data_IF_339061773146
#
_entry.id   IF_339061773146
#
_cell.length_a   1.000
_cell.length_b   1.000
_cell.length_c   1.000
_cell.angle_alpha   90.00
_cell.angle_beta   90.00
_cell.angle_gamma   90.00
#
_symmetry.space_group_name_H-M   'P 1'
#
loop_
_entity.id
_entity.type
_entity.pdbx_description
1 polymer ?
#
# COMPACT_ATOMS: atom_id res chain seq x y z
N UNK A 1 -11.48 4.43 -16.99
CA UNK A 1 -11.52 3.79 -18.71
C UNK A 1 -12.63 2.55 -18.72
N UNK A 2 -12.97 2.44 -19.81
CA UNK A 2 -13.29 1.10 -19.69
C UNK A 2 -12.46 -0.26 -19.58
N UNK A 3 -13.03 -1.53 -19.49
CA UNK A 3 -12.39 -2.23 -19.10
C UNK A 3 -11.68 -3.00 -20.11
N UNK A 4 -11.61 -2.49 -21.24
CA UNK A 4 -11.07 -2.89 -22.87
C UNK A 4 -10.49 -1.74 -22.65
N UNK A 5 -9.60 -0.60 -21.83
CA UNK A 5 -8.62 0.19 -22.07
C UNK A 5 -9.15 1.50 -22.95
N UNK A 6 -10.31 1.17 -23.47
CA UNK A 6 -10.66 2.54 -23.77
C UNK A 6 -11.01 3.60 -22.83
N UNK A 7 -11.63 4.93 -23.65
CA UNK A 7 -11.77 6.11 -22.91
C UNK A 7 -11.17 6.37 -21.39
N UNK A 8 -9.79 6.61 -21.72
CA UNK A 8 -8.59 7.04 -20.66
C UNK A 8 -8.87 8.60 -20.73
N UNK A 9 -9.56 8.82 -19.21
CA UNK A 9 -9.06 10.21 -19.07
C UNK A 9 -7.94 10.18 -18.00
N UNK A 10 -7.25 11.21 -17.57
CA UNK A 10 -6.68 12.04 -16.27
C UNK A 10 -7.13 12.54 -15.35
N UNK A 11 -7.06 12.41 -14.28
CA UNK A 11 -7.98 12.29 -13.08
C UNK A 11 -7.38 13.70 -12.61
N UNK A 12 -6.20 13.18 -12.10
CA UNK A 12 -5.14 14.48 -11.60
C UNK A 12 -3.87 13.72 -11.65
N UNK A 13 -3.02 14.96 -11.19
CA UNK A 13 -1.41 14.66 -10.91
C UNK A 13 -0.82 14.17 -9.57
N UNK A 14 -0.71 12.59 -9.74
CA UNK A 14 -0.33 11.79 -8.52
C UNK A 14 0.16 10.98 -8.58
N UNK A 15 0.52 10.03 -7.62
CA UNK A 15 0.70 8.59 -7.60
C UNK A 15 0.32 7.99 -6.51
N UNK A 16 0.34 6.18 -6.81
CA UNK A 16 -0.20 5.30 -6.02
C UNK A 16 -0.96 5.65 -5.66
N UNK A 17 -2.03 5.48 -6.45
CA UNK A 17 -3.93 5.09 -6.14
C UNK A 17 -4.58 4.13 -5.83
N UNK A 18 -5.52 4.29 -4.85
CA UNK A 18 -5.99 2.95 -3.94
C UNK A 18 -7.41 3.05 -3.95
N UNK A 19 -7.84 2.83 -4.53
CA UNK A 19 -9.39 2.37 -4.29
C UNK A 19 -10.13 2.36 -2.59
N UNK A 20 -10.90 2.81 -2.68
CA UNK A 20 -12.18 2.48 -1.75
C UNK A 20 -12.72 1.51 -1.30
N UNK A 21 -12.93 0.93 -0.86
CA UNK A 21 -13.62 -0.50 -0.23
C UNK A 21 -15.08 -1.08 -1.33
N UNK A 22 -15.32 0.43 -1.07
CA UNK A 22 -16.92 0.75 -1.49
C UNK A 22 -17.15 1.02 -3.19
N UNK A 23 -15.26 1.46 -3.55
CA UNK A 23 -15.78 1.67 -4.93
C UNK A 23 -16.14 3.27 -5.50
N UNK A 24 -15.78 3.71 -4.33
CA UNK A 24 -17.05 5.41 -4.85
C UNK A 24 -15.33 6.11 -5.00
N UNK A 25 -14.51 6.25 -4.10
CA UNK A 25 -13.21 7.13 -3.57
C UNK A 25 -11.76 6.38 -4.10
N UNK A 26 -11.05 7.01 -4.64
CA UNK A 26 -9.33 7.25 -4.82
C UNK A 26 -8.54 8.07 -3.91
N UNK A 27 -7.66 7.24 -3.17
CA UNK A 27 -7.04 8.11 -1.96
C UNK A 27 -5.12 7.83 -3.19
N UNK A 28 -4.85 8.84 -2.82
CA UNK A 28 -3.29 8.89 -3.74
C UNK A 28 -2.26 9.80 -3.35
N UNK A 29 -0.95 9.45 -3.15
CA UNK A 29 0.08 10.47 -2.93
C UNK A 29 -0.23 11.78 -3.62
N UNK A 30 -0.55 13.08 -3.59
CA UNK A 30 -0.50 13.62 -3.90
C UNK A 30 0.65 15.12 -4.07
N UNK A 31 1.08 15.63 -5.01
CA UNK A 31 2.37 16.33 -4.91
C UNK A 31 2.12 17.85 -3.95
N UNK A 32 2.48 18.23 -3.36
CA UNK A 32 2.12 19.07 -2.24
C UNK A 32 1.68 20.32 -2.75
N UNK A 33 0.86 21.21 -2.39
CA UNK A 33 0.80 22.52 -3.58
C UNK A 33 1.02 23.80 -2.77
N UNK A 34 1.61 23.84 -1.67
CA UNK A 34 2.02 25.14 -0.56
C UNK A 34 3.56 24.99 -1.88
N UNK A 35 4.01 26.24 -2.24
CA UNK A 35 5.19 26.74 -2.38
C UNK A 35 6.32 26.41 -1.22
N UNK A 36 5.36 26.90 -0.37
CA UNK A 36 6.83 26.63 1.29
C UNK A 36 6.83 25.76 2.22
N UNK A 37 7.28 24.68 2.72
CA UNK A 37 7.22 23.48 1.51
C UNK A 37 6.43 22.75 1.11
N UNK A 38 6.41 22.84 -0.57
CA UNK A 38 5.59 21.42 -1.01
C UNK A 38 5.71 20.09 -0.27
N UNK A 39 5.05 20.23 0.76
CA UNK A 39 4.88 19.01 1.27
C UNK A 39 3.56 17.62 0.46
N UNK A 40 4.28 16.90 0.07
CA UNK A 40 3.05 16.18 -0.76
C UNK A 40 2.28 15.04 0.82
N UNK A 41 1.24 14.48 0.19
CA UNK A 41 0.60 13.62 1.24
C UNK A 41 -0.42 13.06 0.42
N UNK A 42 -1.50 12.19 1.05
CA UNK A 42 -2.47 11.61 1.01
C UNK A 42 -3.27 12.57 0.61
N UNK A 43 -4.41 12.27 -0.75
CA UNK A 43 -5.24 12.87 -0.72
C UNK A 43 -6.26 12.13 -1.13
N UNK A 44 -8.22 12.60 -1.29
CA UNK A 44 -8.45 11.47 -1.33
C UNK A 44 -9.86 12.56 -2.24
N UNK A 45 -10.46 11.41 -3.52
CA UNK A 45 -11.06 12.37 -4.51
C UNK A 45 -11.76 11.41 -4.95
N UNK A 46 -13.35 11.83 -5.52
CA UNK A 46 -14.78 11.15 -6.27
C UNK A 46 -13.88 10.43 -7.47
N UNK A 47 -14.48 8.86 -7.54
CA UNK A 47 -13.82 8.21 -8.99
C UNK A 47 -14.48 8.70 -10.44
N UNK A 48 -15.19 10.39 -10.04
CA UNK A 48 -14.87 11.00 -11.29
C UNK A 48 -14.09 12.04 -11.09
N UNK A 49 -12.95 12.20 -10.56
CA UNK A 49 -12.45 13.23 -10.30
C UNK A 49 -12.49 14.34 -9.70
N UNK A 50 -14.13 14.11 -8.93
CA UNK A 50 -14.11 15.65 -8.32
C UNK A 50 -14.51 15.40 -6.65
N UNK A 51 -14.06 16.22 -5.68
CA UNK A 51 -14.09 16.55 -4.52
C UNK A 51 -12.81 16.21 -4.20
N UNK A 52 -11.72 16.39 -4.69
CA UNK A 52 -10.24 16.74 -3.97
C UNK A 52 -10.05 16.85 -3.25
N UNK A 53 -9.69 16.67 -2.19
CA UNK A 53 -9.21 17.25 -0.59
C UNK A 53 -8.16 16.45 0.01
N UNK A 54 -7.12 16.63 0.70
CA UNK A 54 -6.09 16.52 1.31
C UNK A 54 -6.54 15.85 2.41
N UNK A 55 -6.13 14.73 3.30
CA UNK A 55 -6.50 14.28 4.79
C UNK A 55 -5.35 14.92 5.19
N UNK A 56 -5.89 15.84 6.67
CA UNK A 56 -5.03 16.12 7.24
C UNK A 56 -3.70 15.17 7.91
N UNK A 57 -2.48 15.93 8.84
CA UNK A 57 -2.15 14.76 9.46
C UNK A 57 -0.97 13.76 8.32
N UNK A 58 -0.73 13.70 6.99
CA UNK A 58 -0.47 12.90 5.82
C UNK A 58 0.89 13.67 5.43
N UNK A 59 1.46 14.58 5.58
CA UNK A 59 2.61 14.94 5.35
C UNK A 59 3.80 13.78 4.84
N UNK A 60 3.99 14.34 3.75
CA UNK A 60 4.76 13.11 3.16
C UNK A 60 4.26 11.91 3.02
N UNK A 61 3.49 11.86 2.83
CA UNK A 61 2.29 10.53 3.17
C UNK A 61 2.48 9.87 1.07
N UNK A 62 2.75 8.32 1.08
CA UNK A 62 2.98 7.98 -0.06
C UNK A 62 2.25 6.39 0.23
N UNK A 63 2.14 5.91 -1.13
CA UNK A 63 1.56 4.52 -1.06
C UNK A 63 0.32 4.24 0.19
N UNK A 64 -1.23 5.19 -0.07
CA UNK A 64 -1.81 5.09 0.49
C UNK A 64 -2.55 3.63 0.29
N UNK A 65 -3.07 2.80 1.25
CA UNK A 65 -3.85 1.84 1.68
C UNK A 65 -5.10 1.70 2.40
N UNK A 66 -6.44 1.79 1.80
CA UNK A 66 -7.64 1.87 2.59
C UNK A 66 -8.11 0.52 3.68
N UNK A 67 -8.10 0.71 4.75
CA UNK A 67 -8.74 0.12 5.66
C UNK A 67 -10.24 -0.47 4.86
N UNK A 68 -10.71 -2.19 5.42
CA UNK A 68 -11.78 -2.71 4.89
C UNK A 68 -12.78 -1.79 4.73
N UNK A 69 -13.43 -1.36 6.05
CA UNK A 69 -14.61 -0.59 6.46
C UNK A 69 -14.66 0.72 6.01
N UNK A 70 -13.07 1.51 5.26
CA UNK A 70 -13.36 2.46 4.48
C UNK A 70 -13.18 3.78 5.50
N UNK A 71 -12.88 3.77 6.69
CA UNK A 71 -12.39 3.94 7.50
C UNK A 71 -11.46 4.89 7.87
N UNK A 72 -10.45 4.29 7.57
CA UNK A 72 -8.73 4.22 7.93
C UNK A 72 -7.68 4.38 6.90
N UNK A 73 -7.09 4.93 6.44
CA UNK A 73 -5.66 4.85 5.58
C UNK A 73 -4.74 4.40 6.30
N UNK A 74 -3.76 3.68 5.78
CA UNK A 74 -2.67 3.14 6.04
C UNK A 74 -1.56 3.48 5.29
N UNK A 75 -0.51 4.21 5.35
CA UNK A 75 0.05 5.35 4.22
C UNK A 75 1.74 4.91 5.28
N UNK A 76 2.39 5.41 4.43
CA UNK A 76 4.01 5.71 4.98
C UNK A 76 4.01 6.71 4.58
N UNK A 77 5.51 7.21 4.95
CA UNK A 77 5.63 9.08 4.73
C UNK A 77 7.44 8.67 5.37
N UNK A 78 8.04 10.07 4.81
CA UNK A 78 9.81 10.30 4.80
C UNK A 78 9.56 11.40 5.38
N UNK A 79 8.55 11.98 5.97
CA UNK A 79 9.25 13.35 6.83
C UNK A 79 10.20 13.30 7.35
N UNK A 80 10.70 12.11 8.49
CA UNK A 80 11.59 12.02 9.35
C UNK A 80 13.00 11.22 8.86
N UNK A 81 12.77 10.99 7.52
CA UNK A 81 13.93 10.98 6.97
C UNK A 81 13.84 9.53 6.60
N UNK A 82 13.27 8.67 7.86
CA UNK A 82 13.19 7.16 7.81
C UNK A 82 11.50 6.87 7.08
N UNK A 83 11.60 5.67 6.57
CA UNK A 83 10.16 5.48 6.08
C UNK A 83 9.37 5.09 7.02
N UNK A 84 9.02 5.82 7.63
CA UNK A 84 7.89 5.26 8.82
C UNK A 84 6.55 5.25 7.97
N UNK A 85 5.75 4.34 8.55
CA UNK A 85 4.41 3.95 8.46
C UNK A 85 3.42 4.25 9.48
N UNK A 86 2.00 4.95 8.96
CA UNK A 86 1.34 5.66 9.92
C UNK A 86 -0.15 4.90 9.21
N UNK A 87 -1.54 4.88 9.93
CA UNK A 87 -2.72 4.74 10.22
C UNK A 87 -2.97 6.27 10.27
N UNK A 88 -4.37 6.38 9.66
CA UNK A 88 -4.85 7.86 9.88
C UNK A 88 -6.58 7.35 9.81
N UNK A 89 -7.50 8.10 10.54
CA UNK A 89 -8.49 8.41 10.17
C UNK A 89 -8.89 9.30 8.95
N UNK A 90 -9.52 8.79 7.80
CA UNK A 90 -9.73 9.42 6.68
C UNK A 90 -10.42 11.52 7.17
N UNK A 91 -10.85 11.64 8.06
CA UNK A 91 -10.52 12.99 8.40
C UNK A 91 -9.74 13.90 8.86
N UNK A 92 -8.30 12.90 9.08
CA UNK A 92 -6.93 13.31 9.09
C UNK A 92 -7.11 13.64 10.77
N UNK A 93 -8.06 12.42 11.70
CA UNK A 93 -7.86 12.77 13.18
C UNK A 93 -7.31 10.71 13.32
N UNK A 94 -7.02 10.89 14.73
CA UNK A 94 -6.59 9.29 14.86
C UNK A 94 -5.38 8.86 14.33
N UNK A 95 -4.45 10.03 14.24
CA UNK A 95 -2.94 9.31 13.94
C UNK A 95 -2.19 8.14 14.23
N UNK A 96 -1.97 7.30 14.13
CA UNK A 96 -1.10 6.08 14.66
C UNK A 96 0.02 6.19 14.39
N UNK A 97 0.90 6.44 14.96
CA UNK A 97 2.55 6.52 14.99
C UNK A 97 3.33 4.98 14.96
N UNK A 98 3.60 4.60 13.43
CA UNK A 98 3.90 2.76 13.67
C UNK A 98 5.84 2.71 13.85
N UNK A 99 5.96 3.65 14.16
CA UNK A 99 8.07 4.15 14.42
C UNK A 99 8.56 3.18 14.73
N UNK A 100 7.98 2.52 16.14
CA UNK A 100 8.15 1.36 16.52
C UNK A 100 8.52 0.20 15.76
N UNK A 101 7.64 0.15 15.00
CA UNK A 101 7.93 -1.20 13.94
C UNK A 101 9.13 -1.19 13.07
N UNK A 102 9.68 -0.05 12.72
CA UNK A 102 10.79 0.60 11.96
C UNK A 102 10.64 1.10 11.03
N UNK A 103 11.04 1.08 10.11
CA UNK A 103 10.85 1.62 8.32
C UNK A 103 10.24 0.76 7.62
N UNK A 104 8.94 0.97 7.01
CA UNK A 104 8.40 0.37 5.76
C UNK A 104 7.74 0.87 4.68
N UNK A 105 7.80 0.17 3.98
CA UNK A 105 6.87 0.39 2.63
C UNK A 105 5.95 -0.52 2.08
N UNK A 106 4.99 0.06 1.31
CA UNK A 106 3.64 -0.94 0.41
C UNK A 106 3.07 -1.06 1.43
N UNK A 107 2.48 -0.61 2.49
CA UNK A 107 1.34 -0.99 3.16
C UNK A 107 -0.06 -1.86 2.56
N UNK A 108 -0.25 -3.00 2.62
CA UNK A 108 -1.76 -3.44 2.50
C UNK A 108 -2.31 -3.83 3.40
N UNK A 109 -3.60 -3.16 3.44
CA UNK A 109 -4.93 -4.05 4.73
C UNK A 109 -5.48 -5.20 4.13
N UNK A 110 -5.09 -5.98 4.84
CA UNK A 110 -5.75 -7.45 4.88
C UNK A 110 -7.42 -7.25 4.70
N UNK A 111 -8.31 -8.10 3.97
CA UNK A 111 -9.79 -7.72 3.55
C UNK A 111 -10.74 -8.06 5.21
N UNK A 112 -10.01 -8.75 6.23
CA UNK A 112 -10.72 -8.73 7.44
C UNK A 112 -10.41 -7.29 8.65
N UNK A 113 -9.74 -6.78 8.45
CA UNK A 113 -9.04 -5.25 8.80
C UNK A 113 -8.13 -5.78 9.76
N UNK A 114 -8.14 -7.06 9.52
CA UNK A 114 -6.68 -7.35 11.52
C UNK A 114 -5.24 -7.56 10.95
N UNK A 115 -5.11 -7.86 10.36
CA UNK A 115 -3.32 -7.53 9.44
C UNK A 115 -3.22 -6.35 8.37
N UNK A 116 -1.40 -5.93 8.49
CA UNK A 116 -1.25 -5.29 7.49
C UNK A 116 -0.04 -6.04 6.73
N UNK A 117 0.06 -6.20 5.60
CA UNK A 117 1.46 -6.41 4.92
C UNK A 117 2.58 -5.10 4.95
N UNK A 118 3.25 -5.49 4.68
CA UNK A 118 4.42 -4.24 4.22
C UNK A 118 6.07 -5.17 4.07
N UNK A 119 7.02 -3.94 3.58
CA UNK A 119 7.90 -4.26 3.22
C UNK A 119 8.91 -3.69 3.84
N UNK A 120 10.30 -4.32 4.09
CA UNK A 120 11.01 -3.87 5.10
C UNK A 120 12.75 -4.67 4.97
N UNK A 121 13.33 -4.00 4.68
CA UNK A 121 14.88 -4.10 4.69
C UNK A 121 15.39 -4.57 6.19
N UNK A 122 14.60 -4.45 7.45
CA UNK A 122 15.23 -4.03 8.36
C UNK A 122 15.84 -5.64 9.32
N UNK A 123 15.58 -6.87 8.58
CA UNK A 123 16.27 -7.81 9.08
C UNK A 123 17.44 -8.17 7.49
N UNK A 124 17.74 -7.40 6.50
CA UNK A 124 18.61 -7.70 5.65
C UNK A 124 19.71 -6.24 5.58
N UNK A 125 21.31 -7.82 5.83
CA UNK A 125 21.93 -6.27 6.03
C UNK A 125 22.38 -6.20 4.54
N UNK A 126 22.05 -6.83 3.32
CA UNK A 126 22.07 -6.40 1.77
C UNK A 126 21.18 -5.19 1.23
N UNK A 127 20.79 -4.94 1.89
CA UNK A 127 19.39 -3.89 1.94
C UNK A 127 18.27 -4.27 0.49
N UNK A 128 18.06 -5.80 0.75
CA UNK A 128 16.82 -6.57 0.09
C UNK A 128 15.83 -6.29 1.27
N UNK A 129 14.63 -5.95 0.67
CA UNK A 129 13.48 -5.99 1.44
C UNK A 129 12.42 -6.79 0.77
N UNK A 130 12.13 -7.87 2.31
CA UNK A 130 11.09 -9.00 2.85
C UNK A 130 9.87 -8.37 2.62
N UNK A 131 8.85 -9.37 2.71
CA UNK A 131 7.71 -9.00 3.20
C UNK A 131 7.28 -9.45 4.43
N UNK A 132 6.77 -8.32 5.45
CA UNK A 132 6.16 -8.97 6.77
C UNK A 132 4.55 -8.52 6.77
N UNK A 133 3.71 -9.36 8.32
CA UNK A 133 2.87 -9.13 8.78
C UNK A 133 3.11 -8.24 9.78
N UNK A 134 1.71 -7.67 9.87
CA UNK A 134 1.62 -6.86 11.44
C UNK A 134 -0.02 -6.78 11.87
N UNK A 135 -0.23 -6.46 12.99
CA UNK A 135 -1.57 -5.66 13.48
C UNK A 135 -1.41 -4.73 12.85
N UNK A 136 -2.54 -3.80 13.05
CA UNK A 136 -2.97 -2.68 12.91
C UNK A 136 -2.46 -1.17 14.27
N UNK A 137 -2.55 -2.28 15.20
CA UNK A 137 -1.26 -1.72 16.59
C UNK A 137 0.04 -1.71 16.30
N UNK A 138 0.37 -1.99 15.47
CA UNK A 138 1.95 -2.38 15.23
C UNK A 138 2.26 -3.24 15.95
N UNK A 139 1.81 -4.07 17.03
CA UNK A 139 2.32 -5.56 17.57
C UNK A 139 2.28 -6.93 16.48
N UNK A 140 2.90 -7.64 16.90
CA UNK A 140 2.86 -8.97 16.03
C UNK A 140 3.50 -9.04 14.56
N UNK A 141 4.12 -8.22 14.54
CA UNK A 141 5.24 -8.19 13.62
C UNK A 141 6.27 -9.49 13.07
N UNK A 142 5.85 -10.27 12.32
CA UNK A 142 6.04 -11.47 11.61
C UNK A 142 6.42 -11.40 10.02
N UNK A 143 7.80 -12.06 10.48
CA UNK A 143 8.32 -11.99 8.66
C UNK A 143 8.23 -13.05 7.75
N UNK A 144 7.64 -13.31 6.60
CA UNK A 144 6.82 -13.78 6.07
C UNK A 144 8.06 -14.58 4.60
N UNK A 145 8.78 -13.22 4.01
CA UNK A 145 10.03 -13.68 3.01
C UNK A 145 11.48 -13.84 3.70
N UNK A 146 11.91 -14.60 2.85
CA UNK A 146 13.70 -14.14 3.32
C UNK A 146 14.76 -13.96 1.91
N UNK A 147 14.32 -14.08 0.80
CA UNK A 147 15.62 -14.13 -0.31
C UNK A 147 15.05 -12.86 -0.95
N UNK A 148 14.56 -11.78 -0.24
CA UNK A 148 14.00 -10.30 -1.00
C UNK A 148 12.97 -10.49 -1.70
N UNK A 149 11.68 -9.77 -1.25
CA UNK A 149 10.60 -9.65 -2.05
C UNK A 149 9.72 -8.27 -1.90
N UNK A 150 9.08 -7.65 -2.66
CA UNK A 150 8.26 -6.74 -2.76
C UNK A 150 7.17 -6.80 -3.45
N UNK A 151 6.55 -5.28 -3.18
CA UNK A 151 5.16 -5.11 -3.81
C UNK A 151 4.26 -6.17 -3.75
N UNK A 152 3.85 -6.50 -2.26
CA UNK A 152 2.73 -7.67 -1.60
C UNK A 152 1.18 -7.22 -1.74
N UNK A 153 0.55 -8.05 -1.72
CA UNK A 153 -1.00 -7.49 -1.96
C UNK A 153 -1.75 -8.86 -1.35
N UNK A 154 -2.56 -8.46 -0.63
CA UNK A 154 -3.81 -9.58 0.08
C UNK A 154 -4.53 -10.09 -1.32
N UNK A 155 -4.75 -10.90 -1.28
CA UNK A 155 -6.37 -11.31 -2.21
C UNK A 155 -7.77 -10.89 -1.56
N UNK A 156 -8.82 -10.74 -2.25
CA UNK A 156 -9.62 -10.09 -1.89
C UNK A 156 -10.81 -11.27 -0.86
N UNK A 157 -10.51 -12.48 -1.09
CA UNK A 157 -10.76 -13.48 -0.07
C UNK A 157 -10.41 -13.66 1.28
N UNK A 158 -8.71 -12.87 1.25
CA UNK A 158 -7.80 -13.34 2.40
C UNK A 158 -7.26 -14.27 2.35
N UNK A 159 -6.94 -15.34 1.24
CA UNK A 159 -6.76 -16.59 1.49
C UNK A 159 -5.27 -16.80 1.22
N UNK A 160 -4.70 -15.73 -0.06
CA UNK A 160 -3.80 -15.55 -0.20
C UNK A 160 -2.79 -14.51 -0.53
N UNK A 161 -1.79 -14.23 -0.39
CA UNK A 161 -0.46 -13.28 -0.74
C UNK A 161 0.18 -13.21 -1.83
N UNK A 162 0.16 -12.19 -2.89
CA UNK A 162 0.74 -12.55 -4.05
C UNK A 162 1.85 -11.35 -3.47
N UNK A 163 3.52 -11.82 -4.21
CA UNK A 163 4.67 -10.57 -4.00
C UNK A 163 5.35 -10.83 -5.13
N UNK A 164 6.42 -9.75 -5.46
CA UNK A 164 7.43 -10.08 -6.63
C UNK A 164 8.29 -10.37 -5.45
N UNK A 165 9.37 -11.67 -6.19
CA UNK A 165 10.49 -12.00 -5.68
C UNK A 165 11.67 -12.47 -6.76
N UNK A 166 11.94 -12.01 -8.10
CA UNK A 166 12.17 -11.20 -9.34
C UNK A 166 11.26 -11.86 -10.23
N UNK A 167 9.97 -12.51 -10.02
CA UNK A 167 8.55 -12.57 -10.85
C UNK A 167 7.46 -12.72 -9.60
N UNK A 168 6.94 -13.13 -10.17
CA UNK A 168 5.16 -13.04 -9.17
C UNK A 168 5.11 -14.35 -8.55
N UNK A 169 5.02 -14.31 -7.25
CA UNK A 169 4.79 -15.47 -6.31
C UNK A 169 3.40 -15.33 -5.49
N UNK A 170 2.35 -16.57 -5.16
CA UNK A 170 2.11 -16.61 -4.42
C UNK A 170 1.96 -17.86 -2.91
N UNK A 171 1.46 -17.26 -1.87
CA UNK A 171 1.73 -17.92 -0.58
C UNK A 171 0.25 -17.88 -0.04
N UNK A 172 0.17 -18.70 1.39
CA UNK A 172 -0.89 -18.82 2.32
C UNK A 172 -0.35 -17.54 3.06
N UNK A 173 -1.74 -16.72 3.87
CA UNK A 173 -1.30 -15.59 5.03
C UNK A 173 -0.40 -16.06 5.93
N UNK A 174 0.08 -17.58 5.99
CA UNK A 174 1.24 -17.98 7.18
C UNK A 174 2.59 -18.19 6.23
N UNK A 175 2.74 -17.55 5.35
CA UNK A 175 3.65 -18.24 4.20
C UNK A 175 4.00 -19.87 3.97
N UNK A 176 3.23 -19.94 4.09
CA UNK A 176 2.43 -21.49 3.34
C UNK A 176 2.72 -21.59 2.00
N UNK A 177 2.81 -22.46 1.32
CA UNK A 177 2.61 -23.04 -0.25
C UNK A 177 2.89 -21.63 -1.41
N UNK A 178 4.35 -20.99 -0.47
CA UNK A 178 5.16 -20.42 -1.90
C UNK A 178 5.34 -20.69 -3.12
N UNK A 179 4.47 -20.43 -3.91
CA UNK A 179 5.05 -21.18 -5.45
C UNK A 179 4.94 -19.96 -6.52
N UNK A 180 5.80 -20.06 -7.24
CA UNK A 180 5.72 -19.06 -8.43
C UNK A 180 4.44 -18.89 -9.20
N UNK A 181 4.11 -17.90 -9.43
CA UNK A 181 2.87 -17.94 -10.90
C UNK A 181 3.92 -17.84 -12.28
N UNK A 182 3.68 -19.04 -12.59
CA UNK A 182 4.26 -18.65 -14.18
C UNK A 182 3.13 -17.80 -15.26
N UNK A 183 3.66 -16.80 -16.05
CA UNK A 183 2.78 -15.89 -16.34
C UNK A 183 3.69 -16.38 -18.29
N UNK A 184 2.77 -17.38 -18.72
CA UNK A 184 3.25 -17.87 -20.58
C UNK A 184 3.86 -16.13 -21.20
N UNK A 185 4.90 -16.32 -21.22
CA UNK A 185 5.54 -15.19 -22.19
C UNK A 185 5.28 -14.01 -21.76
N UNK A 186 5.23 -13.20 -20.68
CA UNK A 186 5.57 -12.15 -20.47
C UNK A 186 6.67 -11.50 -19.66
N UNK A 187 7.21 -10.65 -20.37
CA UNK A 187 9.23 -10.21 -19.78
C UNK A 187 9.05 -9.42 -18.98
N UNK A 188 9.62 -9.58 -17.68
CA UNK A 188 9.78 -9.18 -16.29
C UNK A 188 9.42 -7.73 -16.37
N UNK A 189 8.18 -6.89 -16.05
CA UNK A 189 7.99 -6.06 -15.11
C UNK A 189 6.02 -5.69 -14.81
N UNK A 190 5.47 -6.82 -14.11
CA UNK A 190 4.12 -6.44 -13.58
C UNK A 190 4.81 -6.53 -12.01
N UNK A 191 3.68 -5.28 -11.37
CA UNK A 191 3.45 -5.66 -9.91
C UNK A 191 2.14 -6.28 -10.12
N UNK A 192 2.62 -7.25 -8.87
CA UNK A 192 1.24 -8.42 -9.20
C UNK A 192 0.15 -7.41 -8.22
N UNK A 193 -1.18 -7.74 -9.01
CA UNK A 193 -2.21 -7.07 -8.71
C UNK A 193 -3.38 -8.08 -8.58
N UNK A 194 -4.76 -7.90 -7.79
CA UNK A 194 -5.84 -9.03 -8.08
C UNK A 194 -6.97 -8.18 -9.03
N UNK A 195 -7.03 -8.74 -9.94
CA UNK A 195 -8.10 -9.15 -10.64
C UNK A 195 -9.02 -9.45 -10.74
N UNK A 196 -10.34 -9.34 -10.06
CA UNK A 196 -11.72 -9.83 -9.97
C UNK A 196 -12.18 -10.40 -11.48
#
# INVERSE_FOLDING_TARGET
>A
MNANGTSQRRLTGGLSPAWSPDGSSIAYASPGHDPNPPLSGISIMNVDGSGQHRVPNTDGGEYPSWSPDGKRIAFNSNLSGDHVMYIVIVDGSGLVDLSSVGEGWQVDWSPDGRSILFTSHRDHPDNYTDVYVMRPDGSGVKRLTHDGAYTPAWSPDGDHIVFSAPGPFIMGPDASDVSALSTPGVGETSLPDWTD
#
